data_IF_725622445907
#
_entry.id   IF_725622445907
#
_cell.length_a   1.000
_cell.length_b   1.000
_cell.length_c   1.000
_cell.angle_alpha   90.00
_cell.angle_beta   90.00
_cell.angle_gamma   90.00
#
_symmetry.space_group_name_H-M   'P 1'
#
loop_
_entity.id
_entity.type
_entity.pdbx_description
1 polymer ?
#
# COMPACT_ATOMS: atom_id res chain seq x y z
N UNK A 1 -11.96 -15.90 -21.30
CA UNK A 1 -11.22 -14.60 -20.95
C UNK A 1 -9.61 -15.27 -19.73
N UNK A 2 -9.95 -15.92 -18.87
CA UNK A 2 -9.27 -16.10 -18.14
C UNK A 2 -7.97 -16.93 -18.23
N UNK A 3 -8.33 -18.20 -19.13
CA UNK A 3 -6.81 -18.62 -19.60
C UNK A 3 -6.13 -18.09 -20.22
N UNK A 4 -6.27 -17.21 -21.22
CA UNK A 4 -5.24 -16.09 -22.38
C UNK A 4 -4.27 -15.21 -21.05
N UNK A 5 -4.65 -14.61 -20.16
CA UNK A 5 -4.41 -13.70 -19.53
C UNK A 5 -3.26 -14.56 -18.75
N UNK A 6 -3.83 -15.76 -18.07
CA UNK A 6 -2.70 -16.69 -17.15
C UNK A 6 -2.00 -17.35 -18.60
N UNK A 7 -1.77 -17.32 -19.85
CA UNK A 7 -0.88 -18.18 -20.72
C UNK A 7 0.04 -16.93 -20.91
N UNK A 8 -0.86 -15.56 -20.83
CA UNK A 8 0.66 -14.46 -21.49
C UNK A 8 1.20 -14.02 -20.03
N UNK A 9 0.94 -14.25 -19.31
CA UNK A 9 1.48 -13.68 -18.11
C UNK A 9 2.76 -14.64 -17.67
N UNK A 10 2.09 -15.94 -17.53
CA UNK A 10 3.49 -17.21 -17.44
C UNK A 10 4.44 -16.40 -19.07
N UNK A 11 4.13 -16.31 -20.16
CA UNK A 11 4.96 -16.21 -21.32
C UNK A 11 5.85 -15.30 -21.04
N UNK A 12 5.74 -13.96 -20.11
CA UNK A 12 6.17 -12.81 -20.26
C UNK A 12 7.47 -13.05 -18.58
N UNK A 13 6.93 -13.59 -17.89
CA UNK A 13 7.48 -13.94 -16.59
C UNK A 13 8.85 -15.37 -17.17
N UNK A 14 8.61 -15.79 -17.80
CA UNK A 14 9.44 -16.77 -18.03
C UNK A 14 10.85 -15.82 -19.44
N UNK A 15 10.57 -14.88 -20.17
CA UNK A 15 11.19 -14.63 -20.69
C UNK A 15 11.63 -13.03 -20.85
N UNK A 16 11.10 -12.59 -19.77
CA UNK A 16 11.06 -11.01 -18.63
C UNK A 16 10.92 -11.08 -17.34
N UNK A 17 11.80 -11.91 -16.43
CA UNK A 17 11.07 -12.41 -15.19
C UNK A 17 11.75 -11.39 -14.51
N UNK A 18 12.88 -10.10 -14.74
CA UNK A 18 13.20 -8.74 -14.36
C UNK A 18 11.73 -7.44 -14.34
N UNK A 19 11.79 -7.29 -15.44
CA UNK A 19 9.96 -6.43 -16.22
C UNK A 19 9.62 -6.87 -15.18
N UNK A 20 8.85 -8.13 -15.23
CA UNK A 20 7.63 -8.58 -14.85
C UNK A 20 7.92 -8.38 -12.85
N UNK A 21 8.89 -8.91 -12.46
CA UNK A 21 9.17 -8.62 -10.64
C UNK A 21 9.08 -7.22 -10.12
N UNK A 22 9.88 -5.97 -11.25
CA UNK A 22 9.99 -4.74 -11.28
C UNK A 22 8.70 -4.16 -11.14
N UNK A 23 8.04 -4.90 -12.12
CA UNK A 23 6.53 -3.98 -12.16
C UNK A 23 5.31 -4.22 -11.20
N UNK A 24 6.10 -5.29 -10.37
CA UNK A 24 5.33 -6.38 -9.56
C UNK A 24 5.29 -5.77 -8.18
N UNK A 25 6.76 -5.06 -8.22
CA UNK A 25 6.95 -4.04 -6.99
C UNK A 25 6.58 -2.80 -7.06
N UNK A 26 6.49 -2.36 -7.98
CA UNK A 26 6.10 -0.76 -8.46
C UNK A 26 4.57 -0.81 -7.66
N UNK A 27 3.77 -1.92 -8.67
CA UNK A 27 2.55 -1.64 -8.57
C UNK A 27 2.15 -1.73 -6.89
N UNK A 28 2.81 -3.01 -5.69
CA UNK A 28 2.70 -3.08 -4.59
C UNK A 28 3.23 -1.81 -4.13
N UNK A 29 4.40 -0.98 -4.15
CA UNK A 29 4.60 -0.13 -3.60
C UNK A 29 3.43 1.01 -3.95
N UNK A 30 2.89 1.34 -4.82
CA UNK A 30 1.97 2.21 -5.17
C UNK A 30 0.27 1.87 -4.10
N UNK A 31 0.31 0.62 -4.34
CA UNK A 31 -1.03 0.15 -3.59
C UNK A 31 -1.24 -0.16 -2.22
N UNK A 32 0.35 0.14 -1.50
CA UNK A 32 0.44 0.26 -0.08
C UNK A 32 -0.46 1.18 0.59
N UNK A 33 -0.23 2.26 0.24
CA UNK A 33 -0.42 3.71 0.74
C UNK A 33 -2.14 3.69 0.83
N UNK A 34 -2.87 2.86 -0.51
CA UNK A 34 -4.38 2.91 -0.36
C UNK A 34 -4.48 1.77 0.70
N UNK A 35 -3.83 0.57 1.03
CA UNK A 35 -4.83 -0.63 1.67
C UNK A 35 -3.97 -0.34 2.89
N UNK A 36 -2.83 -0.39 3.20
CA UNK A 36 -1.88 -0.67 4.50
C UNK A 36 -2.74 0.74 5.96
N UNK A 37 -3.34 1.65 4.74
CA UNK A 37 -3.39 3.04 5.94
C UNK A 37 -4.82 2.61 6.70
N UNK A 38 -5.56 2.83 5.75
CA UNK A 38 -6.94 2.20 5.97
C UNK A 38 -6.99 1.32 6.98
N UNK A 39 -6.69 -0.22 6.85
CA UNK A 39 -6.36 -1.62 7.13
C UNK A 39 -5.78 -0.74 9.05
N UNK A 40 -4.70 -0.19 8.53
CA UNK A 40 -4.13 -0.48 10.31
C UNK A 40 -4.62 1.19 11.21
N UNK A 41 -5.79 1.60 10.23
CA UNK A 41 -6.92 2.92 11.03
C UNK A 41 -7.33 1.78 11.57
N UNK A 42 -8.39 0.47 11.00
CA UNK A 42 -9.24 -0.12 11.11
C UNK A 42 -8.98 -1.19 12.92
N UNK A 43 -7.42 -1.38 12.69
CA UNK A 43 -6.99 -2.29 14.02
C UNK A 43 -6.16 -1.00 14.85
N UNK A 44 -7.06 0.19 14.88
CA UNK A 44 -6.04 0.87 16.40
C UNK A 44 -4.81 1.65 15.84
N UNK A 45 -4.22 1.57 15.13
CA UNK A 45 -2.48 1.64 15.04
C UNK A 45 -2.86 2.78 14.26
N UNK A 46 -2.98 3.80 14.33
CA UNK A 46 -3.09 5.35 13.53
C UNK A 46 -1.36 5.90 13.33
N UNK A 47 -1.20 6.56 12.41
CA UNK A 47 0.07 7.21 12.68
C UNK A 47 0.62 8.51 11.88
N UNK A 48 1.10 9.51 12.44
CA UNK A 48 1.27 10.39 12.04
C UNK A 48 1.94 10.89 11.21
N UNK A 49 3.01 9.83 9.96
CA UNK A 49 2.82 9.68 8.89
C UNK A 49 2.02 10.34 7.95
N UNK A 50 0.77 9.87 7.90
CA UNK A 50 -0.18 9.57 7.38
C UNK A 50 -2.00 10.76 7.89
N UNK A 51 -1.68 10.95 9.06
CA UNK A 51 -2.93 10.96 10.18
C UNK A 51 -2.24 12.64 10.67
N UNK A 52 -1.31 12.81 10.53
CA UNK A 52 -0.79 14.28 11.36
C UNK A 52 -0.84 13.82 12.70
N UNK A 53 -0.31 15.09 13.27
CA UNK A 53 0.48 15.08 14.47
C UNK A 53 -0.68 14.45 15.32
N UNK A 54 -0.13 12.94 16.59
CA UNK A 54 -0.85 12.27 17.21
C UNK A 54 -0.45 13.47 18.70
N UNK A 55 -1.49 14.25 18.95
CA UNK A 55 -0.64 15.23 19.69
C UNK A 55 -1.42 14.46 21.16
N UNK A 56 -0.80 14.51 22.27
CA UNK A 56 -1.26 13.62 23.38
C UNK A 56 -2.15 14.87 24.11
N UNK A 57 -3.23 14.46 24.81
CA UNK A 57 -4.44 15.22 25.30
C UNK A 57 -3.79 16.16 26.16
N UNK A 58 -2.87 16.15 27.05
CA UNK A 58 -2.28 16.81 27.79
C UNK A 58 -1.51 18.58 26.98
N UNK A 59 -1.03 18.24 25.76
CA UNK A 59 -0.65 19.11 25.07
C UNK A 59 -1.48 19.95 23.88
N UNK A 60 -3.07 19.45 24.13
CA UNK A 60 -3.48 19.98 23.29
C UNK A 60 -3.80 21.72 24.05
N UNK A 61 -3.81 22.74 22.88
CA UNK A 61 -4.29 24.19 23.48
C UNK A 61 -6.12 23.75 23.80
N UNK A 62 -5.70 24.16 25.54
CA UNK A 62 -7.70 24.52 25.88
C UNK A 62 -8.56 25.46 25.33
N UNK A 63 -9.07 25.11 24.28
CA UNK A 63 -10.39 25.67 24.29
C UNK A 63 -10.67 26.97 24.92
N UNK A 64 -10.68 27.62 24.66
CA UNK A 64 -11.73 28.61 25.39
C UNK A 64 -12.89 29.26 25.78
#
# INVERSE_FOLDING_TARGET
MLGAAGKFFRYYMDREPVVVASFALGALGLSLPLTVVPLRRSLGYPTDQYDGPIIPESFKPKQQ
#
